data_IF_126967880965
#
_entry.id   IF_126967880965
#
_cell.length_a   1.000
_cell.length_b   1.000
_cell.length_c   1.000
_cell.angle_alpha   90.00
_cell.angle_beta   90.00
_cell.angle_gamma   90.00
#
_symmetry.space_group_name_H-M   'P 1'
#
loop_
_entity.id
_entity.type
_entity.pdbx_description
1 polymer ?
#
# COMPACT_ATOMS: atom_id res chain seq x y z
N UNK A 1 7.69 1.72 7.31
CA UNK A 1 6.37 2.58 7.25
C UNK A 1 6.95 3.85 8.38
N UNK A 2 7.07 3.29 9.69
CA UNK A 2 7.45 4.34 11.01
C UNK A 2 8.61 5.16 10.67
N UNK A 3 9.99 3.98 10.27
CA UNK A 3 10.84 5.74 10.03
C UNK A 3 11.45 6.67 8.90
N UNK A 4 9.99 6.60 8.00
CA UNK A 4 9.96 7.01 6.71
C UNK A 4 9.24 8.39 7.47
N UNK A 5 7.77 8.15 8.04
CA UNK A 5 6.81 8.55 8.40
C UNK A 5 7.93 9.92 9.24
N UNK A 6 8.63 9.29 10.44
CA UNK A 6 9.67 10.29 11.03
C UNK A 6 10.36 11.18 10.56
N UNK A 7 11.45 10.19 10.07
CA UNK A 7 12.20 11.46 8.90
C UNK A 7 11.80 12.38 8.11
N UNK A 8 10.48 12.11 7.69
CA UNK A 8 9.70 13.14 6.70
C UNK A 8 9.49 14.39 7.66
N UNK A 9 8.87 14.00 8.64
CA UNK A 9 7.88 14.73 10.14
C UNK A 9 8.68 14.98 11.57
N UNK A 10 9.59 15.08 11.76
CA UNK A 10 10.62 14.89 13.14
C UNK A 10 9.43 15.12 14.25
N UNK A 11 8.39 15.56 14.17
CA UNK A 11 7.64 15.95 15.46
C UNK A 11 6.42 15.13 15.14
N UNK A 12 6.36 14.11 14.54
CA UNK A 12 5.22 13.04 14.69
C UNK A 12 5.55 12.19 15.49
N UNK A 13 5.01 12.01 16.80
CA UNK A 13 5.18 10.93 17.33
C UNK A 13 4.86 9.62 16.89
N UNK A 14 5.53 8.45 16.93
CA UNK A 14 5.45 6.92 16.41
C UNK A 14 5.26 5.80 17.59
N UNK A 15 4.92 5.09 17.37
CA UNK A 15 4.56 3.67 17.93
C UNK A 15 4.61 2.88 17.22
N UNK A 16 5.55 2.18 16.95
CA UNK A 16 5.54 0.96 15.98
C UNK A 16 5.65 -0.39 17.34
N UNK A 17 4.63 -1.32 17.26
CA UNK A 17 4.90 -2.78 17.53
C UNK A 17 5.19 -3.75 16.63
N UNK A 18 6.02 -4.51 16.85
CA UNK A 18 6.54 -5.81 15.84
C UNK A 18 7.90 -6.86 17.24
N UNK A 19 8.28 -7.48 16.45
CA UNK A 19 9.50 -8.43 16.63
C UNK A 19 10.24 -7.93 16.55
N UNK A 20 11.19 -6.49 17.80
CA UNK A 20 11.67 -5.68 17.65
C UNK A 20 13.37 -5.96 18.64
N UNK A 21 14.11 -6.96 17.72
CA UNK A 21 15.33 -7.36 18.39
C UNK A 21 16.19 -5.96 18.74
N UNK A 22 17.41 -6.32 18.79
CA UNK A 22 18.93 -5.17 19.46
C UNK A 22 19.03 -4.57 18.21
N UNK A 23 19.35 -5.72 17.09
CA UNK A 23 19.75 -4.79 15.56
C UNK A 23 18.38 -3.88 15.21
N UNK A 24 17.36 -4.06 14.87
CA UNK A 24 16.23 -3.79 14.33
C UNK A 24 15.94 -2.18 15.43
N UNK A 25 16.08 -2.43 16.76
CA UNK A 25 16.34 -1.43 17.61
C UNK A 25 17.22 -0.43 17.49
N UNK A 26 18.70 -0.71 17.27
CA UNK A 26 19.81 0.81 16.60
C UNK A 26 19.87 0.88 15.37
N UNK A 27 18.43 0.60 14.20
CA UNK A 27 18.27 0.80 13.17
C UNK A 27 17.20 2.07 12.95
N UNK A 28 16.23 1.71 14.24
CA UNK A 28 15.15 2.79 14.69
C UNK A 28 16.00 4.11 14.90
N UNK A 29 15.25 4.97 14.57
CA UNK A 29 15.44 6.11 15.41
C UNK A 29 15.04 6.18 16.82
N UNK A 30 15.27 6.81 17.79
CA UNK A 30 15.26 6.99 18.98
C UNK A 30 14.08 7.14 19.70
N UNK A 31 13.48 8.62 18.69
CA UNK A 31 11.93 8.88 18.82
C UNK A 31 10.78 8.09 18.95
N UNK A 32 11.19 6.56 17.93
CA UNK A 32 10.13 5.76 17.91
C UNK A 32 9.76 5.14 19.26
N UNK A 33 8.63 5.17 19.78
CA UNK A 33 8.09 4.35 20.96
C UNK A 33 7.86 3.09 20.58
N UNK A 34 7.99 1.76 21.61
CA UNK A 34 7.80 0.73 20.56
C UNK A 34 7.59 -0.39 21.95
N UNK A 35 6.29 -1.18 21.84
CA UNK A 35 6.17 -1.74 23.35
C UNK A 35 7.16 -2.48 23.68
N UNK A 36 7.32 -2.85 25.16
CA UNK A 36 7.59 -3.81 25.88
C UNK A 36 7.64 -5.40 25.16
N UNK A 37 8.45 -6.12 24.60
CA UNK A 37 8.05 -7.59 24.45
C UNK A 37 8.79 -8.46 25.37
N UNK A 38 7.41 -9.19 25.94
CA UNK A 38 8.25 -10.55 26.99
C UNK A 38 7.85 -12.06 25.56
N UNK A 39 8.80 -12.73 25.76
CA UNK A 39 10.21 -12.42 25.84
C UNK A 39 11.31 -12.46 24.45
N UNK A 40 12.48 -11.99 24.61
CA UNK A 40 13.42 -11.88 23.90
C UNK A 40 12.62 -11.83 22.16
N UNK A 41 12.15 -10.28 21.92
CA UNK A 41 12.06 -10.08 20.41
C UNK A 41 13.82 -10.23 19.84
N UNK A 42 14.05 -11.77 19.42
CA UNK A 42 14.98 -11.99 18.18
C UNK A 42 14.99 -10.95 17.05
N UNK A 43 15.74 -10.18 16.48
CA UNK A 43 15.56 -9.70 15.04
C UNK A 43 15.10 -10.84 14.65
N UNK A 44 13.67 -10.41 13.39
CA UNK A 44 13.30 -11.62 11.96
C UNK A 44 14.09 -10.79 11.06
N UNK A 45 15.38 -11.88 10.76
CA UNK A 45 15.86 -10.95 9.21
C UNK A 45 15.47 -12.07 8.67
N UNK A 46 15.28 -10.80 7.06
CA UNK A 46 14.95 -10.94 5.54
C UNK A 46 16.22 -10.71 5.27
N UNK A 47 16.41 -11.66 4.10
CA UNK A 47 17.85 -11.27 3.39
C UNK A 47 17.13 -10.83 2.22
N UNK A 48 17.48 -10.14 1.23
CA UNK A 48 17.12 -9.66 0.42
C UNK A 48 18.11 -9.40 -0.85
N UNK A 49 18.60 -10.34 -1.67
CA UNK A 49 18.99 -10.56 -2.60
C UNK A 49 18.68 -9.70 -3.91
N UNK A 50 19.43 -8.29 -4.41
CA UNK A 50 18.55 -7.36 -5.10
C UNK A 50 20.09 -7.90 -6.35
N UNK A 51 19.47 -7.52 -7.64
CA UNK A 51 20.59 -7.71 -8.91
C UNK A 51 20.15 -6.71 -10.19
N UNK A 52 20.64 -6.32 -10.70
CA UNK A 52 20.73 -5.10 -11.53
C UNK A 52 20.08 -5.49 -12.97
N UNK A 53 19.70 -5.12 -13.95
CA UNK A 53 19.04 -5.92 -15.34
C UNK A 53 20.78 -6.06 -16.02
N UNK A 54 20.61 -7.04 -16.85
CA UNK A 54 21.98 -7.75 -17.43
C UNK A 54 23.07 -8.35 -16.27
N UNK A 55 22.89 -8.45 -15.20
CA UNK A 55 23.98 -9.10 -14.45
C UNK A 55 24.21 -10.41 -14.98
N UNK A 56 25.39 -10.92 -14.78
CA UNK A 56 25.69 -12.48 -15.60
C UNK A 56 26.15 -13.14 -13.81
N UNK A 57 25.48 -14.43 -13.79
CA UNK A 57 26.13 -15.37 -13.09
C UNK A 57 26.30 -16.89 -14.04
N UNK A 58 27.50 -17.12 -13.87
CA UNK A 58 27.79 -18.63 -14.88
C UNK A 58 27.33 -18.33 -16.48
N UNK A 59 26.38 -18.84 -16.46
CA UNK A 59 25.32 -19.24 -18.38
C UNK A 59 23.87 -18.32 -18.14
N UNK A 60 23.68 -17.35 -17.28
CA UNK A 60 22.37 -16.92 -17.20
C UNK A 60 22.57 -15.53 -17.07
N UNK A 61 21.61 -14.93 -17.60
CA UNK A 61 21.35 -12.87 -17.62
C UNK A 61 20.32 -12.83 -17.25
N UNK A 62 20.42 -11.84 -16.23
CA UNK A 62 18.97 -11.22 -15.61
C UNK A 62 18.39 -10.07 -16.88
N UNK A 63 17.13 -10.72 -17.46
CA UNK A 63 16.24 -9.60 -17.83
C UNK A 63 15.86 -8.08 -17.56
N UNK A 64 15.88 -7.99 -16.19
CA UNK A 64 14.93 -6.99 -15.47
C UNK A 64 16.31 -6.68 -13.95
N UNK A 65 16.06 -5.43 -13.74
CA UNK A 65 16.40 -5.31 -12.20
C UNK A 65 15.27 -5.79 -11.34
N UNK A 66 15.91 -6.67 -9.89
CA UNK A 66 14.55 -7.32 -9.37
C UNK A 66 15.52 -7.79 -8.15
N UNK A 67 14.55 -8.47 -7.10
CA UNK A 67 14.83 -9.21 -5.99
C UNK A 67 14.61 -10.39 -5.67
N UNK A 68 15.47 -11.34 -4.75
CA UNK A 68 14.75 -12.42 -4.13
C UNK A 68 15.17 -12.28 -2.66
N UNK A 69 13.50 -12.42 -1.86
CA UNK A 69 13.93 -12.44 -0.57
C UNK A 69 13.77 -13.63 0.13
N UNK A 70 14.48 -13.78 1.27
CA UNK A 70 14.20 -15.16 1.85
C UNK A 70 14.38 -15.00 3.30
N UNK A 71 13.45 -15.84 4.25
CA UNK A 71 13.28 -15.47 5.44
C UNK A 71 12.88 -16.53 6.12
N UNK A 72 13.45 -16.72 7.42
CA UNK A 72 12.84 -17.92 8.85
C UNK A 72 11.73 -17.06 9.74
N UNK A 73 11.08 -16.20 8.60
CA UNK A 73 10.07 -15.29 9.64
C UNK A 73 9.13 -16.00 10.57
N UNK A 74 9.24 -16.30 12.05
CA UNK A 74 8.03 -17.25 12.44
C UNK A 74 6.91 -16.18 13.57
N UNK A 75 7.87 -15.26 13.61
CA UNK A 75 7.18 -13.97 14.74
C UNK A 75 6.17 -13.07 13.83
N UNK A 76 6.21 -12.95 13.08
CA UNK A 76 5.33 -12.35 11.94
C UNK A 76 4.12 -13.26 11.12
N UNK A 77 4.82 -14.11 11.04
CA UNK A 77 3.56 -15.13 10.43
C UNK A 77 2.42 -15.35 11.23
N UNK A 78 2.94 -14.86 13.01
CA UNK A 78 1.94 -15.65 13.76
C UNK A 78 1.35 -14.30 14.28
N UNK A 79 1.48 -12.51 13.66
CA UNK A 79 1.40 -11.52 14.22
C UNK A 79 1.85 -11.10 15.76
N UNK A 80 2.76 -11.80 16.33
CA UNK A 80 2.91 -12.18 17.88
C UNK A 80 3.03 -11.01 18.33
N UNK A 81 3.31 -9.19 17.86
CA UNK A 81 2.75 -8.27 18.32
C UNK A 81 1.54 -7.38 18.41
N UNK A 82 0.43 -8.46 18.17
CA UNK A 82 -0.85 -7.69 17.80
C UNK A 82 -1.32 -7.57 18.81
N UNK A 83 -0.80 -8.11 20.37
CA UNK A 83 -1.44 -8.18 21.89
C UNK A 83 -0.77 -6.88 22.60
N UNK A 84 0.45 -6.41 22.40
CA UNK A 84 1.06 -5.59 22.95
C UNK A 84 0.59 -3.98 22.09
N UNK A 85 0.49 -4.41 20.43
CA UNK A 85 0.07 -3.22 20.07
C UNK A 85 -1.39 -2.62 20.67
N UNK A 86 -2.23 -3.69 20.75
CA UNK A 86 -3.16 -3.56 21.19
C UNK A 86 -3.75 -3.00 22.18
N UNK A 87 -2.37 -3.47 23.34
CA UNK A 87 -2.53 -2.79 24.74
C UNK A 87 -2.38 -1.44 24.77
N UNK A 88 -1.28 -1.30 24.23
CA UNK A 88 -0.92 0.24 23.39
C UNK A 88 -1.29 1.57 23.06
N UNK A 89 -2.37 0.90 21.95
CA UNK A 89 -3.14 1.79 21.61
C UNK A 89 -3.93 2.73 22.44
N UNK A 90 -4.40 2.28 23.49
CA UNK A 90 -5.51 2.90 23.97
C UNK A 90 -4.96 3.86 25.51
N UNK A 91 -3.35 3.35 25.82
CA UNK A 91 -2.83 4.53 26.35
C UNK A 91 -1.93 6.12 25.22
N UNK A 92 -1.86 5.10 24.02
CA UNK A 92 -0.92 6.19 22.97
C UNK A 92 -2.19 7.11 22.42
N UNK A 93 -3.15 6.89 21.99
CA UNK A 93 -3.88 8.01 21.52
C UNK A 93 -3.92 8.34 20.05
N UNK A 94 -3.78 6.93 18.96
CA UNK A 94 -2.99 7.78 17.71
C UNK A 94 -4.27 8.55 17.13
N UNK A 95 -3.95 9.54 16.48
CA UNK A 95 -4.48 10.36 15.09
C UNK A 95 -4.83 9.38 13.71
N UNK A 96 -3.86 8.30 13.42
CA UNK A 96 -3.72 7.39 12.49
C UNK A 96 -3.73 5.95 12.67
N UNK A 97 -4.01 4.86 12.76
CA UNK A 97 -3.39 3.31 12.71
C UNK A 97 -3.20 2.68 11.63
N UNK A 98 -1.72 2.15 11.22
CA UNK A 98 -1.55 1.67 10.26
C UNK A 98 -1.21 0.40 10.73
N UNK A 99 -1.83 -0.92 10.17
CA UNK A 99 -1.57 -2.09 9.96
C UNK A 99 -1.32 -2.85 8.53
N UNK A 100 0.12 -3.67 8.81
CA UNK A 100 0.37 -4.77 7.83
C UNK A 100 0.58 -5.72 7.97
N UNK A 101 1.10 -6.73 7.45
CA UNK A 101 1.99 -7.74 8.27
C UNK A 101 0.66 -9.60 7.96
N UNK A 102 -0.40 -9.10 7.60
CA UNK A 102 -1.59 -9.97 7.41
C UNK A 102 -1.06 -11.15 6.59
N UNK A 103 -0.57 -10.51 5.43
CA UNK A 103 0.41 -11.34 4.22
C UNK A 103 0.98 -12.42 4.89
N UNK A 104 1.71 -12.03 5.71
CA UNK A 104 3.12 -13.33 6.45
C UNK A 104 2.28 -14.63 6.66
N UNK A 105 1.00 -13.98 7.53
CA UNK A 105 0.02 -15.26 7.97
C UNK A 105 -0.13 -16.43 6.78
N UNK A 106 0.23 -16.44 5.28
CA UNK A 106 -0.64 -17.39 4.23
C UNK A 106 0.20 -19.30 4.61
N UNK A 107 1.36 -18.85 5.33
CA UNK A 107 1.51 -19.86 5.30
C UNK A 107 1.30 -21.28 6.20
N UNK A 108 0.81 -20.22 7.48
CA UNK A 108 -0.25 -20.47 8.42
C UNK A 108 -1.27 -21.86 8.04
N UNK A 109 -1.56 -22.38 9.06
CA UNK A 109 -2.68 -23.36 8.72
C UNK A 109 -3.94 -22.43 8.74
N UNK A 110 -5.17 -23.08 8.14
CA UNK A 110 -6.02 -22.58 7.86
C UNK A 110 -6.98 -22.17 9.20
N UNK A 111 -6.98 -22.99 10.36
CA UNK A 111 -7.51 -22.44 11.83
C UNK A 111 -6.70 -21.91 12.27
N UNK A 112 -5.37 -21.27 12.29
CA UNK A 112 -5.06 -20.64 13.16
C UNK A 112 -4.98 -19.31 12.18
N UNK A 113 -5.30 -18.90 10.77
CA UNK A 113 -5.52 -17.80 9.83
C UNK A 113 -6.51 -17.31 10.61
N UNK A 114 -7.55 -17.98 10.51
CA UNK A 114 -9.33 -17.73 10.96
C UNK A 114 -9.14 -17.28 12.13
N UNK A 115 -9.00 -17.63 13.69
CA UNK A 115 -8.44 -17.65 14.42
C UNK A 115 -7.83 -16.17 14.75
N UNK A 116 -6.75 -15.87 14.05
CA UNK A 116 -5.93 -14.96 14.20
C UNK A 116 -6.55 -13.52 13.19
N UNK A 117 -7.16 -13.80 12.24
CA UNK A 117 -7.96 -12.79 11.40
C UNK A 117 -9.33 -12.06 12.70
N UNK A 118 -9.70 -12.95 13.42
CA UNK A 118 -10.80 -12.62 14.59
C UNK A 118 -9.96 -11.44 15.56
N UNK A 119 -9.00 -12.19 16.02
CA UNK A 119 -8.32 -10.89 16.89
C UNK A 119 -7.83 -9.89 16.09
N UNK A 120 -7.01 -9.51 14.84
CA UNK A 120 -7.45 -8.32 14.19
C UNK A 120 -8.43 -7.84 13.93
N UNK A 121 -9.48 -8.12 13.71
CA UNK A 121 -11.18 -7.32 13.48
C UNK A 121 -11.40 -6.78 15.01
N UNK A 122 -10.92 -7.92 16.04
CA UNK A 122 -10.94 -7.19 17.29
C UNK A 122 -10.33 -5.94 17.50
N UNK A 123 -9.20 -5.96 17.13
CA UNK A 123 -8.57 -5.14 17.42
C UNK A 123 -8.89 -4.13 16.56
N UNK A 124 -9.48 -3.91 15.51
CA UNK A 124 -9.98 -2.55 14.52
C UNK A 124 -10.84 -2.19 15.12
N UNK A 125 -12.08 -3.40 15.85
CA UNK A 125 -13.28 -2.64 16.13
C UNK A 125 -12.97 -1.79 17.80
N UNK A 126 -11.85 -1.59 18.51
CA UNK A 126 -11.52 -1.50 19.50
C UNK A 126 -11.14 0.55 18.97
N UNK A 127 -10.50 0.17 17.46
CA UNK A 127 -10.04 1.80 17.26
C UNK A 127 -11.58 2.61 17.23
N UNK A 128 -11.23 3.68 17.85
CA UNK A 128 -12.42 4.61 17.21
C UNK A 128 -12.35 5.33 16.19
N UNK A 129 -14.20 5.46 15.56
CA UNK A 129 -14.08 5.88 14.21
C UNK A 129 -13.51 6.96 13.67
N UNK A 130 -13.45 7.81 14.22
CA UNK A 130 -12.72 9.08 14.20
C UNK A 130 -10.99 9.14 14.20
N UNK A 131 -10.60 7.95 14.75
CA UNK A 131 -9.24 7.65 14.38
C UNK A 131 -8.70 6.62 12.69
N UNK A 132 -8.55 7.18 11.93
CA UNK A 132 -8.34 6.60 10.22
C UNK A 132 -7.97 5.06 10.83
N UNK A 133 -8.17 4.12 10.41
CA UNK A 133 -7.12 2.77 9.87
C UNK A 133 -6.74 2.35 8.96
N UNK A 134 -5.34 2.41 8.14
CA UNK A 134 -4.70 2.22 6.81
C UNK A 134 -4.15 0.54 6.77
N UNK A 135 -4.48 -0.19 5.98
CA UNK A 135 -3.86 -1.36 5.63
C UNK A 135 -3.81 -1.00 4.33
N UNK A 136 -2.02 -1.33 4.79
CA UNK A 136 -0.95 -2.24 3.83
C UNK A 136 -1.07 -3.43 3.50
N UNK A 137 -1.75 -3.97 1.73
CA UNK A 137 -1.20 -5.18 1.34
C UNK A 137 -0.71 -5.49 1.07
N UNK A 138 0.30 -6.55 1.18
CA UNK A 138 1.45 -6.86 0.02
C UNK A 138 1.19 -8.34 -0.16
N UNK A 139 1.82 -9.06 -1.17
CA UNK A 139 1.42 -10.06 -1.67
C UNK A 139 1.15 -11.50 -1.23
N UNK A 140 -0.05 -12.08 -1.51
CA UNK A 140 -1.12 -12.96 -0.50
C UNK A 140 -0.70 -13.59 -2.08
N UNK A 141 -0.32 -14.95 -2.00
CA UNK A 141 -0.82 -16.15 -2.96
C UNK A 141 -1.76 -17.00 -2.87
N UNK A 142 -2.43 -17.15 -1.65
CA UNK A 142 -3.92 -18.11 -1.09
C UNK A 142 -4.96 -17.20 -1.90
N UNK A 143 -5.84 -16.92 -2.35
CA UNK A 143 -6.47 -16.62 -3.02
C UNK A 143 -7.91 -16.72 -2.20
N UNK A 144 -8.17 -17.67 -1.23
CA UNK A 144 -8.90 -18.55 -0.38
C UNK A 144 -9.17 -17.32 1.12
N UNK A 145 -7.72 -17.41 0.90
CA UNK A 145 -7.16 -16.47 2.58
C UNK A 145 -7.25 -15.00 2.22
N UNK A 146 -7.08 -14.29 0.99
CA UNK A 146 -7.12 -13.21 0.58
C UNK A 146 -8.50 -12.34 0.78
N UNK A 147 -9.65 -13.64 0.23
CA UNK A 147 -10.62 -13.54 0.37
C UNK A 147 -11.27 -13.10 1.77
N UNK A 148 -10.99 -14.51 2.66
CA UNK A 148 -11.52 -14.11 3.73
C UNK A 148 -10.31 -13.09 5.13
N UNK A 149 -9.19 -12.58 4.38
CA UNK A 149 -8.88 -10.95 5.10
C UNK A 149 -9.64 -10.08 4.65
N UNK A 150 -9.65 -9.58 3.35
CA UNK A 150 -9.96 -9.27 2.55
C UNK A 150 -11.88 -8.35 3.47
N UNK A 151 -12.75 -9.81 3.70
CA UNK A 151 -14.14 -10.02 4.12
C UNK A 151 -14.22 -9.26 5.72
N UNK A 152 -13.17 -9.99 6.17
CA UNK A 152 -13.18 -9.57 7.45
C UNK A 152 -12.44 -8.53 8.35
N UNK A 153 -11.50 -7.73 7.25
CA UNK A 153 -10.68 -6.06 7.57
C UNK A 153 -11.47 -5.38 7.33
N UNK A 154 -11.06 -5.50 5.20
CA UNK A 154 -11.87 -3.74 4.99
C UNK A 154 -13.26 -3.14 5.18
N UNK A 155 -14.37 -3.87 5.79
CA UNK A 155 -15.43 -3.18 7.02
C UNK A 155 -15.24 -1.97 7.89
N UNK A 156 -13.89 -2.88 8.41
CA UNK A 156 -13.24 -1.86 9.29
C UNK A 156 -12.09 -1.16 9.51
N UNK A 157 -11.21 -1.09 8.14
CA UNK A 157 -10.63 0.18 7.89
C UNK A 157 -11.02 1.04 7.04
N UNK A 158 -10.31 2.38 7.39
CA UNK A 158 -10.76 3.64 6.26
C UNK A 158 -9.98 3.63 5.20
N UNK A 159 -8.66 2.85 5.04
CA UNK A 159 -8.24 3.48 3.74
C UNK A 159 -7.05 1.65 3.53
N UNK A 160 -7.16 1.80 2.07
CA UNK A 160 -6.00 0.65 1.68
C UNK A 160 -4.93 1.39 0.93
N UNK A 161 -3.62 0.22 1.19
CA UNK A 161 -2.50 0.38 0.37
C UNK A 161 -2.40 -1.02 -0.72
N UNK A 162 -2.01 -0.64 -1.80
CA UNK A 162 -1.96 -1.84 -2.42
C UNK A 162 -0.96 -1.49 -4.14
N UNK A 163 -0.25 -2.78 -4.34
CA UNK A 163 -0.31 -2.43 -6.43
C UNK A 163 -1.20 -2.98 -7.05
N UNK A 164 -0.56 -3.54 -8.31
CA UNK A 164 -1.29 -3.90 -9.57
C UNK A 164 -1.67 -5.73 -8.94
N UNK A 165 -0.63 -5.89 -8.53
CA UNK A 165 -0.41 -7.46 -8.07
C UNK A 165 -1.85 -7.97 -7.17
N UNK A 166 -1.68 -7.59 -6.31
CA UNK A 166 -2.65 -7.04 -4.84
C UNK A 166 -4.21 -6.98 -5.90
N UNK A 167 -3.80 -5.91 -6.38
CA UNK A 167 -5.49 -5.32 -6.88
C UNK A 167 -5.98 -6.61 -7.64
N UNK A 168 -4.94 -6.90 -8.88
CA UNK A 168 -5.78 -8.40 -9.53
C UNK A 168 -6.16 -9.02 -8.89
N UNK A 169 -4.97 -9.96 -8.18
CA UNK A 169 -4.98 -11.00 -6.72
C UNK A 169 -6.93 -10.98 -6.10
N UNK A 170 -6.77 -9.51 -5.72
CA UNK A 170 -8.24 -9.35 -4.89
C UNK A 170 -9.04 -9.51 -5.80
N UNK A 171 -8.99 -8.95 -6.84
CA UNK A 171 -10.11 -9.17 -7.99
C UNK A 171 -10.62 -10.51 -7.79
N UNK A 172 -9.52 -11.11 -8.42
CA UNK A 172 -9.85 -12.66 -8.63
C UNK A 172 -10.09 -13.09 -7.52
N UNK A 173 -9.63 -13.20 -6.36
CA UNK A 173 -10.33 -13.97 -5.28
C UNK A 173 -11.42 -13.80 -4.68
N UNK A 174 -12.28 -12.80 -5.07
CA UNK A 174 -13.44 -11.91 -5.01
C UNK A 174 -14.43 -12.24 -6.18
N UNK A 175 -13.92 -13.34 -7.27
CA UNK A 175 -14.67 -13.87 -8.64
C UNK A 175 -15.23 -12.41 -9.47
N UNK A 176 -15.05 -11.41 -9.40
CA UNK A 176 -14.88 -10.12 -10.53
C UNK A 176 -15.25 -10.91 -11.64
N UNK A 177 -16.13 -9.98 -12.38
CA UNK A 177 -15.72 -10.22 -14.02
C UNK A 177 -14.78 -9.27 -14.94
N UNK A 178 -13.52 -10.04 -14.64
CA UNK A 178 -12.57 -9.37 -16.04
C UNK A 178 -11.83 -10.55 -16.44
N UNK A 179 -11.86 -10.35 -17.65
CA UNK A 179 -10.34 -10.78 -18.17
C UNK A 179 -9.30 -11.15 -17.94
N UNK A 180 -8.98 -11.69 -16.96
CA UNK A 180 -7.88 -12.15 -16.11
C UNK A 180 -6.76 -12.88 -17.28
N UNK A 181 -7.21 -13.71 -18.12
CA UNK A 181 -6.21 -14.32 -18.97
C UNK A 181 -5.44 -13.45 -20.03
N UNK A 182 -6.54 -12.26 -20.41
CA UNK A 182 -5.55 -11.38 -21.26
C UNK A 182 -5.11 -10.25 -20.99
N UNK A 183 -4.86 -9.84 -19.38
CA UNK A 183 -4.85 -8.83 -18.80
C UNK A 183 -3.02 -8.74 -18.96
N UNK A 184 -2.59 -7.51 -19.14
CA UNK A 184 -1.41 -7.20 -19.84
C UNK A 184 -0.22 -7.11 -18.61
N UNK A 185 0.54 -7.56 -19.38
CA UNK A 185 1.85 -7.88 -18.27
C UNK A 185 2.42 -6.35 -17.43
N UNK A 186 1.96 -5.38 -18.18
CA UNK A 186 2.03 -4.06 -17.83
C UNK A 186 1.27 -2.86 -17.24
N UNK A 187 0.50 -2.62 -15.74
CA UNK A 187 -0.81 -2.33 -15.83
C UNK A 187 -0.77 -1.02 -16.87
N UNK A 188 -2.07 -1.59 -17.30
CA UNK A 188 -3.11 -0.37 -18.27
C UNK A 188 -3.64 0.58 -17.35
N UNK A 189 -3.76 2.27 -17.81
CA UNK A 189 -4.02 3.49 -16.81
C UNK A 189 -5.34 2.59 -16.68
N UNK A 190 -6.26 2.90 -17.96
CA UNK A 190 -7.63 2.21 -18.41
C UNK A 190 -8.01 1.15 -17.11
N UNK A 191 -7.72 0.05 -17.57
CA UNK A 191 -7.94 -1.28 -16.97
C UNK A 191 -8.19 -0.95 -15.04
N UNK A 192 -6.47 -0.37 -14.72
CA UNK A 192 -6.73 0.02 -13.42
C UNK A 192 -7.76 0.88 -12.57
N UNK A 193 -8.13 1.57 -13.35
CA UNK A 193 -9.20 2.71 -12.99
C UNK A 193 -10.33 1.55 -12.79
N UNK A 194 -10.44 0.88 -13.49
CA UNK A 194 -11.92 -0.40 -13.58
C UNK A 194 -11.69 -0.95 -12.64
N UNK A 195 -10.32 -1.71 -12.36
CA UNK A 195 -10.53 -2.72 -11.06
C UNK A 195 -10.42 -1.64 -9.82
N UNK A 196 -9.80 -0.79 -9.98
CA UNK A 196 -10.37 0.53 -8.40
C UNK A 196 -11.39 0.61 -8.37
N UNK A 197 -12.32 0.74 -9.34
CA UNK A 197 -13.64 1.13 -9.25
C UNK A 197 -14.67 -0.07 -8.83
N UNK A 198 -14.30 -1.19 -9.26
CA UNK A 198 -14.72 -2.16 -8.84
C UNK A 198 -14.13 -2.70 -7.55
N UNK A 199 -13.26 -2.47 -6.59
CA UNK A 199 -13.04 -2.47 -5.63
C UNK A 199 -13.38 -1.60 -4.50
N UNK A 200 -13.91 -0.24 -5.09
CA UNK A 200 -14.13 0.74 -4.08
C UNK A 200 -16.16 0.16 -4.59
N UNK A 201 -16.12 -0.12 -5.38
CA UNK A 201 -18.06 -0.40 -5.41
C UNK A 201 -18.38 -1.68 -4.85
N UNK A 202 -17.43 -2.67 -4.93
CA UNK A 202 -17.44 -3.65 -3.99
C UNK A 202 -17.34 -3.75 -1.75
N UNK A 203 -16.43 -2.82 -1.69
CA UNK A 203 -15.96 -2.92 -0.58
C UNK A 203 -16.08 -2.19 0.48
N UNK A 204 -16.09 -0.51 -0.36
CA UNK A 204 -15.98 0.28 0.52
C UNK A 204 -17.38 0.76 0.63
N UNK A 205 -17.91 1.47 1.64
CA UNK A 205 -19.11 2.54 2.02
C UNK A 205 -19.99 2.54 0.83
N UNK A 206 -19.85 2.36 -0.38
CA UNK A 206 -20.92 2.47 -1.25
C UNK A 206 -21.70 1.17 -1.62
N UNK A 207 -20.29 0.32 -1.83
CA UNK A 207 -21.08 -1.64 -2.14
C UNK A 207 -21.48 -1.89 -0.90
N UNK A 208 -20.84 -1.69 0.22
CA UNK A 208 -21.09 -2.38 1.71
C UNK A 208 -22.09 -1.35 2.63
N UNK A 209 -22.96 -1.08 2.92
CA UNK A 209 -23.58 -0.22 4.09
C UNK A 209 -22.61 0.41 5.69
N UNK A 210 -22.03 -1.00 5.73
CA UNK A 210 -21.55 -1.07 7.45
C UNK A 210 -19.89 -1.19 7.16
N UNK A 211 -19.29 -1.09 5.71
CA UNK A 211 -17.85 -0.69 5.41
C UNK A 211 -17.68 0.65 6.02
N UNK A 212 -16.19 1.18 6.90
CA UNK A 212 -15.45 2.16 6.84
C UNK A 212 -14.67 2.74 5.77
N UNK A 213 -14.20 1.70 4.77
CA UNK A 213 -13.22 1.76 3.41
C UNK A 213 -13.74 2.83 2.69
N UNK A 214 -12.95 3.87 2.50
CA UNK A 214 -13.28 5.31 1.89
C UNK A 214 -12.03 5.83 1.18
N UNK A 215 -11.13 5.22 1.32
CA UNK A 215 -9.69 5.34 0.27
C UNK A 215 -9.13 4.29 -0.07
N UNK A 216 -8.32 4.40 -1.39
CA UNK A 216 -7.59 3.46 -1.82
C UNK A 216 -6.24 4.56 -2.62
N UNK A 217 -5.25 4.17 -2.08
CA UNK A 217 -3.72 4.79 -2.74
C UNK A 217 -3.81 3.26 -2.89
N UNK A 218 -3.49 3.14 -4.96
CA UNK A 218 -3.13 2.63 -5.47
C UNK A 218 -1.65 3.01 -5.81
N UNK A 219 -0.61 2.03 -5.85
CA UNK A 219 1.03 2.59 -5.98
C UNK A 219 1.41 1.33 -7.76
N UNK A 220 1.70 1.79 -8.41
CA UNK A 220 2.76 0.92 -9.29
C UNK A 220 3.95 1.39 -9.95
N UNK A 221 5.14 1.03 -10.54
CA UNK A 221 6.41 1.49 -10.92
C UNK A 221 5.99 2.35 -11.65
N UNK A 222 5.05 2.74 -12.61
CA UNK A 222 5.48 4.38 -13.49
C UNK A 222 4.10 5.00 -12.95
N UNK A 223 2.75 4.61 -12.40
CA UNK A 223 2.12 5.81 -11.80
C UNK A 223 1.36 5.38 -10.58
N UNK A 224 0.46 6.67 -9.89
CA UNK A 224 -0.01 5.99 -9.00
C UNK A 224 -1.12 6.53 -8.96
N UNK A 225 -2.45 6.67 -8.44
CA UNK A 225 -4.32 7.06 -7.88
C UNK A 225 -4.12 6.62 -6.70
N UNK A 226 -4.95 8.01 -6.05
CA UNK A 226 -5.54 7.73 -4.96
C UNK A 226 -7.02 7.45 -5.35
N UNK A 227 -7.83 6.96 -4.80
CA UNK A 227 -9.22 6.82 -5.19
C UNK A 227 -10.04 7.25 -3.59
N UNK A 228 -11.32 7.76 -3.81
CA UNK A 228 -11.87 8.29 -2.42
C UNK A 228 -13.47 8.37 -2.62
N UNK A 229 -14.30 7.84 -1.79
CA UNK A 229 -15.78 7.94 -1.82
C UNK A 229 -15.51 9.55 -1.45
N UNK A 230 -16.95 10.17 -2.33
CA UNK A 230 -17.01 11.32 -2.77
C UNK A 230 -18.12 12.22 -1.13
N UNK A 231 -18.86 10.84 -0.72
CA UNK A 231 -20.14 11.30 0.48
C UNK A 231 -20.19 9.99 1.12
N UNK A 232 -19.54 10.06 2.69
CA UNK A 232 -19.52 11.86 2.97
C UNK A 232 -18.14 11.91 2.64
N UNK A 233 -17.74 13.22 2.48
CA UNK A 233 -16.21 13.79 2.32
C UNK A 233 -15.55 13.66 3.30
N UNK A 234 -14.59 12.28 3.51
CA UNK A 234 -14.24 12.17 4.85
C UNK A 234 -12.34 12.18 4.37
N UNK A 235 -12.02 12.57 3.20
CA UNK A 235 -10.76 12.78 3.00
C UNK A 235 -10.27 13.90 1.86
N UNK A 236 -9.60 14.66 2.53
CA UNK A 236 -8.99 15.61 1.83
C UNK A 236 -7.42 15.83 1.30
N UNK A 237 -7.47 16.92 0.66
CA UNK A 237 -5.62 17.08 0.06
C UNK A 237 -4.88 15.83 -0.77
N UNK A 238 -6.06 14.92 -1.50
CA UNK A 238 -5.61 13.92 -2.47
C UNK A 238 -4.73 14.04 -3.42
N UNK A 239 -4.42 15.13 -3.95
CA UNK A 239 -3.76 15.64 -4.62
C UNK A 239 -2.13 15.93 -4.14
N UNK A 240 -1.98 16.42 -3.55
CA UNK A 240 -0.60 16.94 -2.69
C UNK A 240 -0.43 15.62 -1.93
N UNK A 241 -1.35 14.60 -1.75
CA UNK A 241 -0.70 13.29 -1.03
C UNK A 241 -0.47 11.72 -2.28
N UNK A 242 -0.83 11.95 -3.24
CA UNK A 242 -0.39 11.11 -4.74
C UNK A 242 0.82 11.92 -4.96
N UNK A 243 1.00 13.07 -5.48
CA UNK A 243 2.34 13.54 -5.54
C UNK A 243 3.54 13.30 -4.37
N UNK A 244 2.65 13.46 -3.19
CA UNK A 244 4.09 13.04 -2.20
C UNK A 244 4.69 11.70 -2.63
N UNK A 245 3.45 10.91 -2.69
CA UNK A 245 4.12 9.58 -3.10
C UNK A 245 4.69 8.84 -4.02
N UNK A 246 4.25 9.32 -5.45
CA UNK A 246 4.85 10.04 -6.57
C UNK A 246 6.49 10.07 -6.43
N UNK A 247 6.16 11.34 -5.76
CA UNK A 247 8.16 11.68 -5.56
C UNK A 247 8.59 10.93 -4.87
N UNK A 248 8.29 10.76 -3.60
CA UNK A 248 8.75 9.53 -3.06
C UNK A 248 9.57 8.32 -3.83
N UNK A 249 8.72 8.04 -4.34
CA UNK A 249 9.09 6.44 -5.11
C UNK A 249 10.42 6.64 -6.22
N UNK A 250 10.40 7.50 -7.20
CA UNK A 250 11.04 8.49 -7.94
C UNK A 250 12.94 8.67 -7.06
N UNK A 251 12.85 9.50 -5.74
CA UNK A 251 13.86 9.75 -5.25
C UNK A 251 14.43 8.91 -4.26
N UNK A 252 13.28 7.37 -3.61
CA UNK A 252 14.17 6.74 -2.82
C UNK A 252 14.57 5.19 -4.01
N UNK A 253 14.15 5.43 -4.69
CA UNK A 253 14.34 4.49 -6.00
C UNK A 253 15.95 4.72 -6.27
N UNK A 254 16.39 6.14 -6.79
CA UNK A 254 17.67 6.63 -6.98
C UNK A 254 18.63 7.03 -5.39
N UNK A 255 17.96 6.66 -4.48
CA UNK A 255 18.85 7.30 -3.72
C UNK A 255 19.47 8.74 -3.91
N UNK A 256 18.39 9.51 -3.80
CA UNK A 256 18.65 10.92 -4.15
C UNK A 256 18.05 11.62 -3.31
N UNK A 257 18.26 13.16 -3.03
CA UNK A 257 17.43 13.83 -2.25
C UNK A 257 16.50 14.78 -3.33
N UNK A 258 17.02 15.18 -4.60
CA UNK A 258 16.68 16.04 -5.72
C UNK A 258 16.40 15.15 -7.20
N UNK A 259 15.71 15.19 -8.14
CA UNK A 259 15.10 14.56 -9.33
C UNK A 259 16.53 15.37 -10.22
N UNK A 260 17.35 14.61 -10.43
CA UNK A 260 18.80 15.08 -11.65
C UNK A 260 18.09 14.97 -12.89
N UNK A 261 18.23 15.50 -13.79
CA UNK A 261 18.17 15.44 -15.46
C UNK A 261 18.89 14.38 -16.02
N UNK A 262 17.85 13.20 -16.92
CA UNK A 262 18.78 12.47 -17.09
C UNK A 262 18.83 10.67 -16.30
N UNK A 263 18.65 10.84 -15.23
CA UNK A 263 18.21 9.86 -13.92
C UNK A 263 17.14 9.37 -13.99
N UNK A 264 16.13 10.15 -14.40
CA UNK A 264 14.82 9.77 -14.86
C UNK A 264 13.87 9.70 -15.81
N UNK A 265 12.78 8.75 -15.59
CA UNK A 265 12.05 8.67 -17.75
C UNK A 265 10.47 8.83 -16.70
N UNK A 266 9.64 9.13 -17.52
CA UNK A 266 8.38 8.56 -17.58
C UNK A 266 8.36 7.71 -18.18
N UNK A 267 7.14 6.36 -17.53
CA UNK A 267 7.22 5.24 -18.03
C UNK A 267 5.64 4.92 -18.33
N UNK A 268 4.66 6.63 -18.65
CA UNK A 268 3.08 6.19 -19.00
C UNK A 268 3.06 6.22 -20.50
N UNK A 269 1.75 6.54 -20.70
CA UNK A 269 1.55 7.13 -22.22
C UNK A 269 1.31 8.69 -22.00
N UNK A 270 1.56 9.54 -23.19
CA UNK A 270 1.34 10.95 -22.88
C UNK A 270 -0.52 11.09 -23.05
N UNK A 271 -1.04 10.39 -23.86
CA UNK A 271 -2.34 10.13 -23.85
C UNK A 271 -2.74 8.92 -23.70
N UNK A 272 -3.85 8.68 -22.79
CA UNK A 272 -4.95 7.77 -22.75
C UNK A 272 -5.98 7.27 -22.06
N UNK A 273 -6.85 7.13 -22.38
CA UNK A 273 -8.57 6.99 -21.59
C UNK A 273 -8.37 6.48 -20.08
N UNK A 274 -9.75 6.57 -19.03
CA UNK A 274 -9.35 6.52 -18.11
C UNK A 274 -10.58 5.20 -17.61
N UNK A 275 -10.92 4.55 -19.08
CA UNK A 275 -11.70 3.25 -18.47
C UNK A 275 -11.84 2.21 -19.94
N UNK A 276 -11.61 0.91 -19.94
CA UNK A 276 -12.38 -0.13 -21.20
C UNK A 276 -13.68 -0.07 -20.90
N UNK A 277 -14.24 -0.58 -19.26
CA UNK A 277 -15.09 -0.65 -19.59
C UNK A 277 -16.76 0.11 -19.77
N UNK A 278 -16.67 1.74 -18.87
CA UNK A 278 -17.36 2.52 -19.28
C UNK A 278 -17.35 3.65 -20.50
N UNK A 279 -18.29 3.74 -20.91
CA UNK A 279 -18.97 3.62 -22.48
C UNK A 279 -18.58 5.51 -22.76
N UNK A 280 -18.28 6.38 -21.50
CA UNK A 280 -18.46 7.67 -21.41
C UNK A 280 -16.55 7.29 -21.47
N UNK A 281 -16.04 6.97 -20.35
CA UNK A 281 -14.91 7.06 -20.01
C UNK A 281 -14.10 6.45 -21.12
N UNK A 282 -14.31 5.72 -21.57
CA UNK A 282 -13.75 4.52 -23.03
C UNK A 282 -13.31 6.01 -24.16
N UNK A 283 -14.33 7.04 -23.99
CA UNK A 283 -14.15 8.03 -25.28
C UNK A 283 -13.65 8.99 -24.61
N UNK A 284 -12.98 9.36 -23.33
CA UNK A 284 -12.63 10.43 -22.78
C UNK A 284 -10.74 10.44 -23.01
N UNK A 285 -10.25 10.97 -23.73
CA UNK A 285 -8.54 11.12 -24.04
C UNK A 285 -8.28 12.09 -23.00
N UNK A 286 -7.12 11.76 -21.95
CA UNK A 286 -6.21 12.51 -21.21
C UNK A 286 -5.23 12.68 -21.69
N UNK A 287 -4.20 14.05 -21.93
CA UNK A 287 -3.06 14.15 -22.41
C UNK A 287 -2.04 14.63 -20.90
N UNK A 288 -1.18 14.46 -20.85
CA UNK A 288 -0.41 14.62 -19.97
C UNK A 288 0.97 15.92 -20.70
N UNK A 289 0.76 16.97 -19.99
CA UNK A 289 1.68 17.95 -20.08
C UNK A 289 2.56 17.85 -18.79
N UNK A 290 3.85 18.66 -19.10
CA UNK A 290 4.65 19.21 -17.96
C UNK A 290 3.61 19.63 -16.86
N UNK A 291 3.04 20.78 -17.67
CA UNK A 291 1.78 21.42 -16.23
C UNK A 291 0.98 21.08 -15.39
N UNK A 292 0.67 19.53 -16.31
CA UNK A 292 -0.59 19.01 -15.46
C UNK A 292 -0.39 17.30 -15.37
N UNK A 293 0.76 17.54 -14.38
CA UNK A 293 0.97 16.52 -14.45
C UNK A 293 0.46 15.36 -13.06
N UNK A 294 -0.80 16.05 -13.06
CA UNK A 294 -1.94 15.60 -11.54
C UNK A 294 -2.98 15.64 -12.55
N UNK A 295 -4.11 14.76 -12.67
CA UNK A 295 -5.45 14.58 -13.25
C UNK A 295 -6.21 14.19 -12.06
N UNK A 296 -7.30 14.46 -12.47
CA UNK A 296 -8.15 14.00 -11.69
C UNK A 296 -10.09 14.26 -12.02
N UNK A 297 -10.61 12.87 -11.82
CA UNK A 297 -11.72 12.82 -12.46
C UNK A 297 -12.70 11.91 -11.47
N UNK A 298 -13.80 11.97 -11.77
CA UNK A 298 -15.34 11.16 -10.90
C UNK A 298 -15.86 10.28 -11.98
N UNK A 299 -16.24 8.83 -10.77
CA UNK A 299 -16.68 7.94 -11.54
C UNK A 299 -17.52 7.19 -10.80
N UNK A 300 -18.90 7.55 -10.45
CA UNK A 300 -19.75 6.49 -9.71
C UNK A 300 -19.89 6.81 -8.08
N UNK A 301 -19.63 8.23 -7.72
CA UNK A 301 -19.36 8.67 -6.27
C UNK A 301 -18.29 8.64 -5.63
N UNK A 302 -17.35 8.21 -6.59
CA UNK A 302 -15.38 8.30 -6.06
C UNK A 302 -14.82 9.41 -7.43
N UNK A 303 -14.21 9.91 -6.16
CA UNK A 303 -13.24 10.65 -6.68
C UNK A 303 -11.69 9.91 -7.02
N UNK A 304 -11.58 10.14 -8.35
CA UNK A 304 -10.14 9.57 -8.51
C UNK A 304 -8.62 10.29 -8.77
N UNK A 305 -8.01 10.54 -8.13
CA UNK A 305 -6.19 11.60 -8.31
C UNK A 305 -5.27 10.73 -9.09
N UNK A 306 -4.45 10.93 -10.39
CA UNK A 306 -3.74 10.16 -10.91
C UNK A 306 -2.39 11.25 -11.13
N UNK A 307 -1.59 10.57 -10.94
CA UNK A 307 -0.43 11.46 -11.31
C UNK A 307 1.07 10.29 -11.64
N UNK A 308 1.90 10.72 -12.79
CA UNK A 308 3.14 9.65 -13.21
C UNK A 308 3.48 9.68 -11.99
N UNK A 309 5.07 8.75 -12.51
CA UNK A 309 5.83 8.27 -11.31
C UNK A 309 7.50 9.02 -12.43
N UNK A 310 8.16 9.66 -12.10
CA UNK A 310 9.32 9.39 -12.53
C UNK A 310 10.15 8.54 -12.09
N UNK A 311 10.04 7.90 -13.11
CA UNK A 311 10.83 6.45 -12.69
C UNK A 311 12.55 6.44 -12.61
N UNK A 312 13.27 6.08 -11.53
CA UNK A 312 14.55 6.10 -12.06
C UNK A 312 15.37 5.09 -12.90
N UNK A 313 15.95 5.16 -14.01
CA UNK A 313 16.77 4.18 -14.62
C UNK A 313 18.03 3.52 -14.27
N UNK A 314 18.38 3.39 -13.09
CA UNK A 314 19.43 2.49 -12.67
C UNK A 314 18.93 2.53 -10.83
N UNK A 315 17.86 1.86 -10.46
CA UNK A 315 17.38 1.93 -9.26
C UNK A 315 18.76 1.19 -8.53
N UNK A 316 18.68 1.78 -7.26
CA UNK A 316 19.74 1.33 -6.24
C UNK A 316 19.14 0.70 -4.92
N UNK A 317 17.95 1.12 -4.39
CA UNK A 317 16.66 0.90 -3.12
C UNK A 317 15.27 0.93 -3.82
N UNK A 318 15.39 -0.43 -3.98
CA UNK A 318 13.56 -1.21 -4.22
C UNK A 318 13.09 -1.57 -3.53
N UNK A 319 13.57 -1.99 -2.00
CA UNK A 319 12.45 -2.49 -1.11
C UNK A 319 12.00 -1.60 -0.43
N UNK A 320 11.08 -1.89 0.13
CA UNK A 320 10.05 -0.81 1.31
C UNK A 320 9.51 0.50 0.44
N UNK A 321 9.79 0.54 -0.96
CA UNK A 321 9.04 1.26 -2.12
C UNK A 321 8.05 1.55 -1.37
N UNK A 322 6.77 0.47 -1.87
CA UNK A 322 4.82 0.89 -1.45
C UNK A 322 4.70 1.59 0.18
N UNK A 323 5.74 0.88 0.62
CA UNK A 323 5.59 1.28 2.41
C UNK A 323 6.29 2.77 2.08
N UNK A 324 7.04 3.13 1.77
CA UNK A 324 7.04 4.87 1.68
C UNK A 324 6.23 5.73 0.94
N UNK A 325 5.91 5.05 0.09
CA UNK A 325 4.77 5.57 -0.98
C UNK A 325 3.70 5.75 -0.13
N UNK A 326 3.33 4.80 0.34
CA UNK A 326 1.54 4.90 1.49
C UNK A 326 2.31 5.80 2.58
N UNK A 327 3.36 5.08 3.28
CA UNK A 327 3.12 6.96 4.14
C UNK A 327 3.58 8.14 4.23
N UNK A 328 4.39 8.32 2.69
CA UNK A 328 3.92 9.74 2.65
C UNK A 328 2.72 10.30 1.60
N UNK A 329 1.73 9.11 1.45
CA UNK A 329 0.11 9.62 0.75
C UNK A 329 -0.48 9.97 2.12
N UNK A 330 -0.56 8.48 3.07
CA UNK A 330 -0.93 9.24 4.45
C UNK A 330 -1.02 10.46 4.93
N UNK A 331 0.52 11.18 5.17
CA UNK A 331 1.67 12.58 6.08
C UNK A 331 0.71 13.37 5.22
N UNK A 332 0.58 13.40 3.92
CA UNK A 332 -0.22 14.45 3.04
C UNK A 332 -1.78 14.21 2.58
N UNK A 333 -2.32 13.05 3.43
CA UNK A 333 -3.76 13.29 3.49
C UNK A 333 -4.31 13.98 4.71
N UNK A 334 -5.74 14.54 4.83
CA UNK A 334 -6.45 14.96 5.56
C UNK A 334 -7.15 14.11 5.46
N UNK A 335 -7.81 13.54 7.09
CA UNK A 335 -8.95 12.71 7.56
C UNK A 335 -9.63 13.48 8.26
N UNK A 336 -11.20 13.11 8.29
CA UNK A 336 -11.89 14.22 9.13
C UNK A 336 -13.73 13.20 9.02
N UNK A 337 -13.86 13.15 9.96
CA UNK A 337 -15.35 11.88 10.42
C UNK A 337 -15.90 12.66 11.05
N UNK A 338 -17.31 13.36 10.52
CA UNK A 338 -17.97 14.32 11.37
C UNK A 338 -19.04 13.52 12.08
#
# INVERSE_FOLDING_TARGET
MAAKIQQTQPNTEVMLAGPIGATLRSLLQPHIHTPTFTPESRDEVHLIMEYPKGERWGGITSTCANRVIISHDVSNAKMVALEDFRQTLSSFKPDLVILSGAHLMQGETSDFKRKRLVDVARLLDDVPATTPVHSELATIGDLDYLRDLAETTFPRIDSLGLNEQELVSLAKSSGADFDFAHMPAKPNISLVSDLLHWLIQTHSSLGREKSRLTRVHFHTLSFHVIATVMRPPHWANSKSAVLAGARIAGLQACDVEHFEAGKFELQVPLDFTLSVTDGVMSQHFVSLTPESGVVSWERGGVAYVFTPVLVCRAPSKTVGLGDAISSMGLLYSQFSRQ
#
